data_IF_874519883724
#
_entry.id   IF_874519883724
#
_cell.length_a   1.000
_cell.length_b   1.000
_cell.length_c   1.000
_cell.angle_alpha   90.00
_cell.angle_beta   90.00
_cell.angle_gamma   90.00
#
_symmetry.space_group_name_H-M   'P 1'
#
loop_
_entity.id
_entity.type
_entity.pdbx_description
1 polymer ?
#
# COMPACT_ATOMS: atom_id res chain seq x y z
N UNK A 1 -3.72 14.85 1.26
CA UNK A 1 -4.51 13.67 0.83
C UNK A 1 -3.98 12.94 -0.09
N UNK A 2 -3.26 11.97 -0.30
CA UNK A 2 -2.90 10.96 -1.64
C UNK A 2 -3.90 10.03 -1.34
N UNK A 3 -3.31 9.48 -2.56
CA UNK A 3 -3.89 7.87 -3.09
C UNK A 3 -3.48 6.64 -2.74
N UNK A 4 -3.99 5.31 -1.87
CA UNK A 4 -3.04 4.06 -2.01
C UNK A 4 -4.23 3.35 -2.73
N UNK A 5 -3.51 2.13 -3.48
CA UNK A 5 -4.46 1.57 -4.62
C UNK A 5 -4.23 0.69 -5.47
N UNK A 6 -4.97 -0.10 -6.67
CA UNK A 6 -4.31 -0.53 -7.70
C UNK A 6 -5.20 -0.97 -9.11
N UNK A 7 -4.32 -1.09 -9.58
CA UNK A 7 -4.73 -1.49 -11.00
C UNK A 7 -6.26 -2.55 -11.32
N UNK A 8 -5.95 -2.68 -12.58
CA UNK A 8 -7.10 -3.79 -13.28
C UNK A 8 -6.60 -5.41 -12.95
N UNK A 9 -6.98 -6.21 -13.08
CA UNK A 9 -6.42 -7.70 -13.31
C UNK A 9 -7.19 -8.33 -14.70
N UNK A 10 -6.25 -9.29 -15.26
CA UNK A 10 -7.03 -10.07 -16.25
C UNK A 10 -8.20 -11.16 -16.09
N UNK A 11 -8.27 -11.46 -14.52
CA UNK A 11 -9.17 -12.55 -14.29
C UNK A 11 -10.41 -11.80 -13.11
N UNK A 12 -11.55 -11.41 -13.73
CA UNK A 12 -12.37 -10.38 -13.02
C UNK A 12 -12.99 -11.26 -12.27
N UNK A 13 -12.69 -12.48 -11.26
CA UNK A 13 -12.94 -13.19 -10.23
C UNK A 13 -11.75 -13.07 -9.25
N UNK A 14 -10.58 -12.77 -9.61
CA UNK A 14 -9.27 -12.75 -8.81
C UNK A 14 -9.50 -11.33 -8.32
N UNK A 15 -10.11 -10.19 -9.11
CA UNK A 15 -10.07 -8.95 -9.16
C UNK A 15 -11.18 -8.29 -8.37
N UNK A 16 -12.48 -9.33 -8.56
CA UNK A 16 -13.81 -8.40 -7.35
C UNK A 16 -12.72 -9.60 -6.19
N UNK A 17 -12.60 -10.74 -5.86
CA UNK A 17 -11.49 -11.02 -4.39
C UNK A 17 -10.66 -9.98 -3.72
N UNK A 18 -9.65 -9.57 -4.76
CA UNK A 18 -8.89 -8.25 -4.46
C UNK A 18 -9.42 -7.24 -3.90
N UNK A 19 -10.69 -6.54 -4.78
CA UNK A 19 -11.32 -4.99 -4.44
C UNK A 19 -11.91 -5.19 -3.01
N UNK A 20 -12.64 -6.83 -2.94
CA UNK A 20 -13.18 -6.93 -1.18
C UNK A 20 -13.00 -6.77 -0.54
N UNK A 21 -11.27 -7.02 -0.73
CA UNK A 21 -10.22 -7.80 0.40
C UNK A 21 -9.86 -6.03 0.48
N UNK A 22 -9.38 -5.45 -0.26
CA UNK A 22 -9.09 -4.35 -0.01
C UNK A 22 -9.87 -3.23 0.51
N UNK A 23 -11.10 -3.21 0.47
CA UNK A 23 -12.70 -2.23 0.37
C UNK A 23 -12.61 -2.39 2.35
N UNK A 24 -12.13 -3.97 2.60
CA UNK A 24 -12.93 -4.20 4.12
C UNK A 24 -11.22 -4.24 5.03
N UNK A 25 -10.63 -3.92 4.50
CA UNK A 25 -9.38 -3.30 5.30
C UNK A 25 -9.55 -1.97 6.37
N UNK A 26 -9.56 -2.13 7.39
CA UNK A 26 -9.80 -1.35 8.73
C UNK A 26 -9.19 -0.39 8.24
N UNK A 27 -9.62 1.11 8.45
CA UNK A 27 -8.97 2.58 8.18
C UNK A 27 -8.02 2.33 9.53
N UNK A 28 -7.04 3.28 9.57
CA UNK A 28 -5.88 3.07 10.47
C UNK A 28 -4.83 2.16 10.01
N UNK A 29 -4.94 0.86 9.33
CA UNK A 29 -4.30 0.25 8.68
C UNK A 29 -3.16 0.62 8.03
N UNK A 30 -1.79 0.51 8.36
CA UNK A 30 -0.27 0.72 7.84
C UNK A 30 -0.51 0.11 6.15
N UNK A 31 -0.16 0.84 5.14
CA UNK A 31 0.60 0.56 3.61
C UNK A 31 1.66 0.84 3.54
N UNK A 32 2.10 0.24 2.50
CA UNK A 32 3.75 0.46 2.17
C UNK A 32 3.62 0.40 0.94
N UNK A 33 4.00 1.19 0.16
CA UNK A 33 4.35 1.50 -1.53
C UNK A 33 5.75 1.42 -1.98
N UNK A 34 6.30 1.24 -3.12
CA UNK A 34 7.80 1.94 -3.64
C UNK A 34 7.93 2.55 -4.74
N UNK A 35 8.24 3.69 -5.09
CA UNK A 35 8.76 4.50 -5.96
C UNK A 35 9.62 4.15 -6.66
N UNK A 36 9.09 4.66 -7.92
CA UNK A 36 10.74 4.27 -9.22
C UNK A 36 11.83 4.79 -8.97
N UNK A 37 11.87 5.77 -7.65
CA UNK A 37 13.73 5.48 -7.29
C UNK A 37 14.17 4.50 -6.41
N UNK A 38 12.74 3.44 -5.87
CA UNK A 38 13.27 2.56 -5.21
C UNK A 38 12.97 2.91 -3.89
N UNK A 39 12.44 4.26 -3.36
CA UNK A 39 12.46 4.62 -2.25
C UNK A 39 11.10 4.12 -1.16
N UNK A 40 10.65 3.76 0.14
CA UNK A 40 9.73 3.41 0.38
C UNK A 40 8.90 4.15 1.07
N UNK A 41 7.24 4.09 1.09
CA UNK A 41 6.14 5.22 1.16
C UNK A 41 5.62 4.47 2.50
N UNK A 42 5.75 4.82 3.52
CA UNK A 42 4.40 4.35 4.71
C UNK A 42 3.65 5.14 4.56
N UNK A 43 2.10 5.11 4.35
CA UNK A 43 0.98 5.38 4.61
C UNK A 43 -0.17 4.95 5.61
N UNK A 44 -0.72 5.70 5.79
CA UNK A 44 -2.62 4.99 6.40
C UNK A 44 -3.63 5.22 5.77
N UNK A 45 -4.25 4.38 5.37
CA UNK A 45 -5.43 4.09 4.83
C UNK A 45 -6.64 5.09 5.94
N UNK A 46 -7.60 5.97 5.47
CA UNK A 46 -7.96 7.25 6.02
C UNK A 46 -9.50 6.94 5.64
N UNK A 47 -9.94 6.02 4.88
CA UNK A 47 -11.16 6.43 4.17
C UNK A 47 -12.03 5.34 3.05
N UNK A 48 -13.24 5.19 3.00
CA UNK A 48 -13.49 3.67 2.27
C UNK A 48 -12.90 3.68 0.64
N UNK A 49 -13.17 2.40 0.52
CA UNK A 49 -13.02 2.47 -1.27
C UNK A 49 -13.82 3.22 -2.28
N UNK A 50 -13.00 3.80 -3.29
CA UNK A 50 -13.84 4.27 -4.87
C UNK A 50 -13.14 3.65 -5.65
N UNK A 51 -13.97 3.68 -6.75
CA UNK A 51 -13.19 3.65 -8.27
C UNK A 51 -13.34 4.84 -8.81
N UNK A 52 -11.86 5.24 -8.90
CA UNK A 52 -11.18 6.25 -9.47
C UNK A 52 -11.00 5.85 -11.53
N UNK A 53 -12.07 6.94 -12.08
CA UNK A 53 -11.94 6.81 -13.19
C UNK A 53 -10.85 7.78 -13.96
N UNK A 54 -10.00 8.41 -13.22
CA UNK A 54 -9.15 9.22 -13.83
C UNK A 54 -7.70 9.04 -13.82
N UNK A 55 -7.37 7.57 -12.89
CA UNK A 55 -6.11 6.79 -12.58
C UNK A 55 -5.83 5.56 -13.90
N UNK A 56 -6.92 5.71 -15.09
CA UNK A 56 -6.75 4.57 -15.63
C UNK A 56 -5.76 4.77 -16.58
N UNK A 57 -5.50 5.77 -16.66
CA UNK A 57 -3.94 6.34 -17.28
C UNK A 57 -2.48 5.47 -16.79
N UNK A 58 -2.59 5.10 -15.58
CA UNK A 58 -1.53 5.08 -14.46
C UNK A 58 -1.93 3.67 -13.96
N UNK A 59 -3.17 3.01 -14.38
CA UNK A 59 -3.17 2.00 -13.65
C UNK A 59 -3.72 1.84 -12.05
N UNK A 60 -4.34 2.70 -11.69
CA UNK A 60 -4.63 3.36 -10.36
C UNK A 60 -6.07 3.65 -10.22
N UNK A 61 -6.56 3.11 -10.25
CA UNK A 61 -8.25 2.72 -10.47
C UNK A 61 -9.17 1.96 -9.16
N UNK A 62 -8.32 1.67 -8.40
CA UNK A 62 -9.19 0.90 -6.88
C UNK A 62 -8.42 1.45 -6.14
N UNK A 63 -9.36 2.70 -5.84
CA UNK A 63 -8.43 3.41 -4.99
C UNK A 63 -9.10 3.65 -3.23
N UNK A 64 -8.35 3.84 -1.94
CA UNK A 64 -8.92 4.64 -0.80
C UNK A 64 -8.14 5.73 -0.30
N UNK A 65 -8.62 7.06 -0.15
CA UNK A 65 -8.06 7.98 0.70
C UNK A 65 -6.96 7.31 1.17
N UNK A 66 -5.42 8.08 1.79
CA UNK A 66 -4.23 7.83 2.57
C UNK A 66 -3.65 8.93 2.54
N UNK A 67 -3.11 9.00 3.75
CA UNK A 67 -1.88 9.74 4.64
C UNK A 67 -1.09 9.02 4.16
N UNK A 68 -0.10 9.71 3.76
CA UNK A 68 1.11 9.29 3.39
C UNK A 68 2.40 10.16 4.47
N UNK A 69 3.78 9.75 4.67
CA UNK A 69 4.52 10.28 5.71
C UNK A 69 4.50 11.24 4.52
N UNK A 70 5.56 12.98 4.92
CA UNK A 70 5.85 13.59 4.30
C UNK A 70 7.10 13.56 3.88
N UNK A 71 7.82 12.68 4.16
CA UNK A 71 9.67 12.09 3.34
C UNK A 71 9.77 10.36 3.43
N UNK A 72 10.24 9.84 2.30
CA UNK A 72 10.07 8.66 2.08
C UNK A 72 10.91 7.98 3.14
N UNK A 73 10.86 6.72 3.31
CA UNK A 73 12.02 5.79 3.61
C UNK A 73 12.87 5.35 2.73
N UNK A 74 14.08 4.93 3.63
CA UNK A 74 15.25 4.58 2.93
C UNK A 74 15.34 3.14 3.31
N UNK A 75 16.08 1.81 1.92
CA UNK A 75 15.77 0.51 2.44
C UNK A 75 16.75 0.08 3.49
N UNK A 76 17.61 1.17 4.36
CA UNK A 76 18.43 0.39 5.26
C UNK A 76 17.47 0.99 6.74
N UNK A 77 16.40 1.90 6.46
CA UNK A 77 15.65 2.29 7.48
C UNK A 77 14.23 1.38 7.40
N UNK A 78 13.86 0.69 6.23
CA UNK A 78 12.38 0.27 6.00
C UNK A 78 12.57 -1.61 7.21
N UNK A 79 11.26 -1.67 7.67
CA UNK A 79 11.47 -3.14 8.10
C UNK A 79 11.45 -3.93 6.86
N UNK A 80 12.61 -5.00 7.70
CA UNK A 80 12.94 -6.29 6.84
C UNK A 80 11.66 -7.16 5.90
N UNK A 81 10.82 -7.21 6.50
CA UNK A 81 9.93 -7.82 6.11
C UNK A 81 8.76 -7.08 4.61
N UNK A 82 9.15 -5.82 4.92
CA UNK A 82 8.76 -4.93 3.53
C UNK A 82 10.06 -4.91 2.43
N UNK A 83 11.13 -5.11 3.45
CA UNK A 83 11.66 -4.70 1.88
C UNK A 83 11.95 -6.87 0.87
N UNK A 84 11.80 -7.05 1.69
CA UNK A 84 11.78 -8.81 0.79
C UNK A 84 10.44 -9.33 0.51
N UNK A 85 9.39 -8.37 0.75
CA UNK A 85 8.04 -8.06 0.08
C UNK A 85 7.98 -7.87 -0.81
N UNK A 86 8.99 -6.31 -1.27
CA UNK A 86 8.94 -5.82 -2.63
C UNK A 86 9.71 -6.69 -3.52
N UNK A 87 11.12 -6.76 -2.64
CA UNK A 87 12.37 -7.70 -3.76
C UNK A 87 11.94 -8.98 -4.10
N UNK A 88 10.52 -9.68 -3.92
CA UNK A 88 9.91 -10.88 -4.38
C UNK A 88 9.44 -10.94 -5.51
N UNK A 89 9.20 -9.35 -6.36
CA UNK A 89 8.74 -8.79 -7.37
C UNK A 89 6.84 -8.62 -7.03
N UNK A 90 7.04 -8.10 -6.24
CA UNK A 90 5.65 -7.77 -5.03
C UNK A 90 4.44 -7.49 -5.90
N UNK A 91 3.51 -8.53 -6.09
CA UNK A 91 2.34 -8.34 -6.26
C UNK A 91 1.36 -6.91 -6.09
N UNK A 92 0.44 -6.42 -6.60
CA UNK A 92 -0.41 -5.40 -6.86
C UNK A 92 -1.39 -5.91 -5.25
N UNK A 93 -1.22 -5.18 -3.83
CA UNK A 93 -2.12 -5.16 -2.80
C UNK A 93 -2.20 -6.88 -2.31
N UNK A 94 -0.80 -6.69 -1.46
CA UNK A 94 -0.70 -7.68 -0.57
C UNK A 94 -0.41 -7.66 0.95
N UNK A 95 -0.73 -8.53 1.59
CA UNK A 95 -0.45 -8.57 2.84
C UNK A 95 1.06 -8.99 2.89
N UNK A 96 1.82 -8.10 3.97
CA UNK A 96 3.04 -8.31 4.45
C UNK A 96 3.02 -9.49 5.70
N UNK A 97 3.26 -10.82 5.30
CA UNK A 97 3.31 -11.62 6.39
C UNK A 97 4.75 -11.20 7.11
N UNK A 98 4.70 -10.66 8.59
CA UNK A 98 5.68 -10.92 9.50
C UNK A 98 4.94 -10.38 11.31
N UNK A 99 5.06 -10.84 11.89
CA UNK A 99 4.26 -10.48 13.47
C UNK A 99 4.78 -9.00 13.64
N UNK A 100 6.16 -8.27 13.29
CA UNK A 100 6.69 -7.34 13.77
C UNK A 100 6.68 -6.46 12.91
N UNK A 101 6.10 -6.34 11.62
CA UNK A 101 6.32 -5.22 10.74
C UNK A 101 5.09 -4.32 11.18
N UNK A 102 3.95 -4.32 11.53
CA UNK A 102 2.87 -3.40 12.21
C UNK A 102 3.38 -3.02 13.25
N UNK A 103 4.12 -3.53 14.14
CA UNK A 103 5.01 -2.35 15.49
C UNK A 103 6.08 -1.41 14.66
N UNK A 104 6.79 -2.33 14.02
CA UNK A 104 7.94 -1.34 12.89
C UNK A 104 7.33 -0.25 12.64
N UNK A 105 5.82 -0.18 11.53
CA UNK A 105 5.30 0.78 11.09
C UNK A 105 5.12 1.73 11.89
N UNK A 106 4.33 1.55 12.91
CA UNK A 106 3.78 2.60 13.79
C UNK A 106 5.12 3.14 14.49
N UNK A 107 5.79 2.93 14.95
CA UNK A 107 7.08 3.60 15.25
C UNK A 107 7.84 4.56 14.42
N UNK A 108 8.31 4.33 12.97
CA UNK A 108 8.04 5.09 11.77
C UNK A 108 7.52 5.89 11.61
N UNK A 109 6.49 5.58 11.98
CA UNK A 109 4.63 6.50 11.86
C UNK A 109 4.96 7.48 13.16
N UNK A 110 5.26 7.24 13.75
CA UNK A 110 5.72 8.20 15.30
C UNK A 110 6.73 9.03 15.48
N UNK A 111 7.61 8.62 14.63
CA UNK A 111 9.01 9.42 15.06
C UNK A 111 9.70 10.28 13.00
N UNK A 112 8.68 10.07 12.22
CA UNK A 112 8.57 10.71 11.34
C UNK A 112 7.36 11.35 10.79
#
# INVERSE_FOLDING_TARGET
MGLCGFGGDRDPERLARRIERFASVADGSFVWSRDGDGLYWLGLLDGPYFYDADGESVDLVHVRPCRWLATPITESAAPPAVIATFGRGGRNFQQIHDPDVGGQSARLWEHC
#
